data_IF_900546819270
#
_entry.id   IF_900546819270
#
_cell.length_a   1.000
_cell.length_b   1.000
_cell.length_c   1.000
_cell.angle_alpha   90.00
_cell.angle_beta   90.00
_cell.angle_gamma   90.00
#
_symmetry.space_group_name_H-M   'P 1'
#
loop_
_entity.id
_entity.type
_entity.pdbx_description
1 polymer ?
#
# COMPACT_ATOMS: atom_id res chain seq x y z
N UNK A 1 -0.14 0.02 -47.46
CA UNK A 1 -1.18 0.58 -46.76
C UNK A 1 -2.09 0.01 -45.97
N UNK A 2 -1.26 0.07 -44.31
CA UNK A 2 -1.56 -1.08 -43.73
C UNK A 2 -2.09 0.37 -42.19
N UNK A 3 -2.96 0.60 -42.34
CA UNK A 3 -3.48 2.06 -40.92
C UNK A 3 -2.98 0.91 -40.06
N UNK A 4 -2.00 1.74 -39.33
CA UNK A 4 -1.84 1.44 -37.65
C UNK A 4 -3.12 2.10 -36.96
N UNK A 5 -4.20 1.47 -36.97
CA UNK A 5 -5.38 2.09 -36.29
C UNK A 5 -4.88 1.79 -34.83
N UNK A 6 -4.45 2.51 -34.27
CA UNK A 6 -4.43 2.91 -32.92
C UNK A 6 -5.43 3.67 -32.44
N UNK A 7 -7.21 3.27 -32.54
CA UNK A 7 -8.17 3.42 -31.53
C UNK A 7 -8.07 3.51 -29.75
N UNK A 8 -6.96 4.46 -29.49
CA UNK A 8 -6.88 4.48 -27.89
C UNK A 8 -7.93 4.34 -27.28
N UNK A 9 -8.58 3.18 -26.33
CA UNK A 9 -9.61 3.38 -25.62
C UNK A 9 -9.16 3.98 -24.56
N UNK A 10 -10.48 4.63 -24.13
CA UNK A 10 -10.02 5.67 -22.83
C UNK A 10 -9.86 4.85 -21.25
N UNK A 11 -9.63 3.11 -21.54
CA UNK A 11 -9.69 2.52 -21.06
C UNK A 11 -7.92 2.37 -20.56
N UNK A 12 -7.23 2.67 -21.32
CA UNK A 12 -5.75 2.76 -21.44
C UNK A 12 -5.65 3.54 -20.33
N UNK A 13 -5.67 4.72 -19.75
CA UNK A 13 -5.18 5.57 -18.86
C UNK A 13 -5.39 5.18 -17.75
N UNK A 14 -6.51 4.32 -17.44
CA UNK A 14 -6.31 4.05 -15.94
C UNK A 14 -6.07 2.75 -15.59
N UNK A 15 -5.67 1.86 -16.76
CA UNK A 15 -4.48 0.32 -16.70
C UNK A 15 -3.26 0.64 -16.29
N UNK A 16 -2.84 -0.15 -14.87
CA UNK A 16 -1.49 0.00 -14.43
C UNK A 16 -0.53 -0.80 -15.09
N UNK A 17 0.15 -0.46 -15.66
CA UNK A 17 1.54 -0.70 -16.39
C UNK A 17 1.70 -1.55 -15.89
N UNK A 18 1.83 -1.76 -14.41
CA UNK A 18 2.20 -3.50 -13.65
C UNK A 18 1.28 -3.04 -12.21
N UNK A 19 1.12 -4.42 -12.06
CA UNK A 19 0.79 -4.71 -10.57
C UNK A 19 1.49 -6.48 -9.70
N UNK A 20 1.84 -5.49 -8.86
CA UNK A 20 2.33 -6.73 -8.08
C UNK A 20 1.17 -8.10 -7.77
N UNK A 21 1.91 -9.23 -8.42
CA UNK A 21 1.39 -10.25 -7.73
C UNK A 21 1.06 -10.74 -6.30
N UNK A 22 -0.04 -11.67 -5.78
CA UNK A 22 -0.30 -11.84 -4.32
C UNK A 22 0.78 -12.71 -3.35
N UNK A 23 1.64 -13.58 -3.91
CA UNK A 23 2.50 -13.61 -3.55
C UNK A 23 3.42 -12.67 -2.94
N UNK A 24 3.92 -11.56 -3.80
CA UNK A 24 4.79 -10.38 -3.35
C UNK A 24 4.34 -9.48 -2.22
N UNK A 25 2.76 -9.64 -2.56
CA UNK A 25 2.23 -8.98 -1.78
C UNK A 25 1.80 -9.17 -0.14
N UNK A 26 1.73 -10.61 -0.05
CA UNK A 26 1.80 -11.09 1.08
C UNK A 26 3.54 -11.00 2.13
N UNK A 27 4.39 -11.25 0.97
CA UNK A 27 5.65 -11.30 1.85
C UNK A 27 6.24 -10.14 1.73
N UNK A 28 5.52 -9.01 1.24
CA UNK A 28 6.38 -7.56 1.40
C UNK A 28 6.31 -7.36 2.96
N UNK A 29 7.05 -6.27 3.38
CA UNK A 29 7.72 -6.13 4.70
C UNK A 29 6.18 -4.84 5.35
N UNK A 30 6.07 -4.50 4.13
CA UNK A 30 4.71 -3.44 4.13
C UNK A 30 3.08 -3.79 4.59
N UNK A 31 2.89 -5.22 4.27
CA UNK A 31 2.10 -5.92 4.41
C UNK A 31 2.23 -6.62 6.14
N UNK A 32 3.08 -6.75 6.32
CA UNK A 32 3.32 -7.61 8.40
C UNK A 32 3.30 -6.18 8.56
N UNK A 33 4.02 -4.82 8.46
CA UNK A 33 3.87 -3.54 8.97
C UNK A 33 2.20 -3.69 9.22
N UNK A 34 1.53 -3.34 8.41
CA UNK A 34 -0.21 -2.95 8.21
C UNK A 34 -0.77 -3.86 9.10
N UNK A 35 -0.50 -5.35 9.27
CA UNK A 35 -0.75 -6.04 10.13
C UNK A 35 -0.34 -5.86 11.24
N UNK A 36 0.92 -5.60 11.78
CA UNK A 36 1.37 -5.12 13.22
C UNK A 36 0.44 -3.98 13.67
N UNK A 37 0.40 -2.48 12.89
CA UNK A 37 -0.14 -1.24 13.19
C UNK A 37 -1.43 -1.36 13.31
N UNK A 38 -2.78 -2.05 12.73
CA UNK A 38 -3.65 -2.64 12.86
C UNK A 38 -4.28 -3.38 14.17
N UNK A 39 -3.52 -4.39 14.72
CA UNK A 39 -3.24 -5.01 15.65
C UNK A 39 -3.27 -3.92 16.70
N UNK A 40 -2.53 -3.32 16.99
CA UNK A 40 -1.77 -2.24 18.06
C UNK A 40 -2.82 -1.00 18.17
N UNK A 41 -3.55 -0.08 16.60
CA UNK A 41 -4.44 0.69 17.01
C UNK A 41 -5.92 0.09 17.14
N UNK A 42 -6.32 -1.34 16.84
CA UNK A 42 -7.44 -1.71 17.29
C UNK A 42 -8.58 -1.01 15.68
N UNK A 43 -7.28 -0.15 14.80
CA UNK A 43 -8.16 0.08 13.49
C UNK A 43 -8.26 -0.88 12.30
N UNK A 44 -9.67 -1.40 11.94
CA UNK A 44 -9.76 -2.07 11.50
C UNK A 44 -9.64 -1.83 9.80
N UNK A 45 -9.96 -0.55 9.40
CA UNK A 45 -9.41 0.07 8.14
C UNK A 45 -8.31 -0.48 7.62
N UNK A 46 -7.20 -0.61 8.26
CA UNK A 46 -5.78 -0.78 8.11
C UNK A 46 -5.49 -2.46 7.20
N UNK A 47 -6.26 -2.73 6.08
CA UNK A 47 -5.98 -3.65 5.18
C UNK A 47 -5.24 -3.29 4.04
N UNK A 48 -5.22 -1.60 3.60
CA UNK A 48 -4.61 -1.61 2.54
C UNK A 48 -3.92 -0.50 3.00
N UNK A 49 -2.99 0.12 1.55
CA UNK A 49 -1.95 0.93 2.10
C UNK A 49 -2.84 2.47 2.18
N UNK A 50 -3.77 3.00 1.79
CA UNK A 50 -4.36 4.14 1.92
C UNK A 50 -4.80 4.17 3.00
N UNK A 51 -5.44 3.63 4.09
CA UNK A 51 -6.06 4.12 5.72
C UNK A 51 -4.67 4.16 6.50
N UNK A 52 -3.54 3.04 6.13
CA UNK A 52 -2.16 3.23 6.83
C UNK A 52 -1.60 4.82 6.42
N UNK A 53 -1.41 4.92 5.54
CA UNK A 53 -0.95 6.51 5.04
C UNK A 53 -1.76 7.43 5.39
N UNK A 54 -3.30 7.33 5.69
CA UNK A 54 -3.59 8.23 6.37
C UNK A 54 -3.89 8.48 8.09
N UNK A 55 -3.41 7.25 8.26
CA UNK A 55 -2.77 7.04 9.75
C UNK A 55 -1.76 7.88 10.24
N UNK A 56 -0.78 7.50 9.17
CA UNK A 56 0.64 8.37 9.54
C UNK A 56 0.89 9.69 9.29
N UNK A 57 -0.70 10.16 8.76
CA UNK A 57 -0.78 12.02 8.57
C UNK A 57 -1.27 11.88 10.06
N UNK A 58 -2.47 11.52 10.37
CA UNK A 58 -3.22 12.06 11.46
C UNK A 58 -2.35 12.39 12.70
N UNK A 59 -1.92 10.75 12.99
CA UNK A 59 -1.20 10.50 14.21
C UNK A 59 0.55 10.25 13.70
N UNK A 60 1.00 10.97 13.78
CA UNK A 60 2.55 10.72 13.09
C UNK A 60 3.60 10.65 14.34
N UNK A 61 3.30 10.60 15.05
CA UNK A 61 4.01 10.41 16.52
C UNK A 61 3.81 9.21 16.92
N UNK A 62 2.40 8.61 16.83
CA UNK A 62 2.06 7.28 17.46
C UNK A 62 2.69 5.94 15.98
N UNK A 63 2.39 6.61 14.85
CA UNK A 63 2.95 5.63 13.57
C UNK A 63 4.07 5.59 13.47
N UNK A 64 5.56 6.89 14.19
CA UNK A 64 6.91 6.65 14.51
C UNK A 64 6.98 5.69 15.10
N UNK A 65 6.41 5.85 16.23
CA UNK A 65 7.11 5.04 17.68
C UNK A 65 6.44 3.59 17.53
N UNK A 66 5.66 3.08 16.67
CA UNK A 66 5.54 1.72 16.12
C UNK A 66 6.06 1.35 15.19
N UNK A 67 6.69 2.22 14.18
CA UNK A 67 7.68 2.07 13.00
C UNK A 67 9.02 1.72 13.58
N UNK A 68 9.53 2.05 14.80
CA UNK A 68 11.12 2.16 15.48
C UNK A 68 10.66 0.39 16.10
N UNK A 69 9.44 0.50 16.87
CA UNK A 69 9.68 -0.97 17.35
C UNK A 69 9.90 -1.61 16.41
N UNK A 70 8.36 -1.95 15.84
CA UNK A 70 8.25 -2.66 14.45
C UNK A 70 9.84 -3.36 13.75
N UNK A 71 10.90 -2.34 13.60
CA UNK A 71 11.72 -2.28 13.16
C UNK A 71 12.94 -2.73 13.69
N UNK A 72 12.71 -2.55 15.27
CA UNK A 72 13.77 -3.31 16.11
C UNK A 72 14.73 -2.02 16.27
N UNK A 73 14.53 -0.89 16.61
CA UNK A 73 15.51 0.58 16.40
C UNK A 73 15.43 0.89 18.41
N UNK A 74 16.57 0.82 18.85
CA UNK A 74 16.38 1.31 20.29
C UNK A 74 17.24 2.55 20.44
#
# INVERSE_FOLDING_TARGET
MDKFSHEGNANDMNTPIWEPGEERIDRANLSRFMRYVREQTGNADIRRYAPLHDFSIRQPARFWSLFWEFCGIR
#
